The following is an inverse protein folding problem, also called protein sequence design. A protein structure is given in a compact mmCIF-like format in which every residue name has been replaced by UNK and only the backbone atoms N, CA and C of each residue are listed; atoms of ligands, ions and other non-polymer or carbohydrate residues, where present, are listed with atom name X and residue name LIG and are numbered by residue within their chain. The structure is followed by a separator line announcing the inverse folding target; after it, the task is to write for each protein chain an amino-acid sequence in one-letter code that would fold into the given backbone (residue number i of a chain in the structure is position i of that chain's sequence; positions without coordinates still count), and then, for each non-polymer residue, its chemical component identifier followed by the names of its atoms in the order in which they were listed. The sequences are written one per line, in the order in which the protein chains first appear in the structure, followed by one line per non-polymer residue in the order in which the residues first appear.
data_IF_452749502931
#
_entry.id   IF_452749502931
#
_cell.length_a   1.000
_cell.length_b   1.000
_cell.length_c   1.000
_cell.angle_alpha   90.00
_cell.angle_beta   90.00
_cell.angle_gamma   90.00
#
_symmetry.space_group_name_H-M   'P 1'
#
loop_
_entity.id
_entity.type
_entity.pdbx_description
1 polymer ?
#
# COMPACT_ATOMS: atom_id res chain seq x y z
N UNK A 1 14.30 -0.49 7.23
CA UNK A 1 14.38 1.33 6.65
C UNK A 1 14.10 0.90 5.12
N UNK A 2 13.10 2.32 4.34
CA UNK A 2 13.03 1.80 3.34
C UNK A 2 13.84 2.38 2.81
N UNK A 3 14.92 1.86 1.66
CA UNK A 3 15.95 2.74 1.08
C UNK A 3 15.32 3.69 -0.21
N UNK A 4 16.25 4.67 -0.93
CA UNK A 4 16.16 5.30 -1.61
C UNK A 4 15.25 4.78 -3.21
N UNK A 5 15.61 3.26 -3.08
CA UNK A 5 15.12 2.43 -4.34
C UNK A 5 14.21 1.92 -3.97
N UNK A 6 13.74 1.98 -2.92
CA UNK A 6 12.37 1.06 -2.29
C UNK A 6 11.30 2.43 -2.61
N UNK A 7 11.94 3.03 -2.51
CA UNK A 7 10.82 4.41 -2.47
C UNK A 7 10.70 4.66 -3.54
N UNK A 8 11.24 4.88 -4.30
CA UNK A 8 11.28 5.05 -6.14
C UNK A 8 10.22 4.05 -7.16
N UNK A 9 9.85 2.82 -6.32
CA UNK A 9 8.73 2.20 -6.78
C UNK A 9 7.72 2.78 -6.38
N UNK A 10 7.67 3.68 -5.80
CA UNK A 10 6.25 4.58 -5.38
C UNK A 10 5.75 5.70 -6.71
N UNK A 11 5.20 4.87 -7.49
CA UNK A 11 4.64 5.86 -9.31
C UNK A 11 3.51 6.94 -8.98
N UNK A 12 4.12 8.08 -8.98
CA UNK A 12 3.02 9.58 -8.94
C UNK A 12 2.31 9.27 -9.92
N UNK A 13 2.54 8.73 -11.35
CA UNK A 13 1.42 8.69 -11.95
C UNK A 13 0.28 7.73 -11.75
N UNK A 14 0.37 6.74 -10.79
CA UNK A 14 -0.72 5.74 -10.07
C UNK A 14 -0.87 6.06 -8.55
N UNK A 15 -0.10 6.48 -7.60
CA UNK A 15 -0.46 6.89 -6.33
C UNK A 15 -0.40 8.56 -6.18
N UNK A 16 -1.31 8.85 -5.11
CA UNK A 16 -0.99 9.93 -5.20
C UNK A 16 -0.19 9.60 -3.60
N UNK A 17 0.95 10.34 -3.47
CA UNK A 17 1.59 10.32 -2.59
C UNK A 17 1.92 11.33 -1.05
N UNK A 18 0.90 10.86 -0.43
CA UNK A 18 0.54 11.95 1.28
C UNK A 18 1.50 11.91 1.81
N UNK A 19 2.39 11.03 1.88
CA UNK A 19 3.57 11.11 2.96
C UNK A 19 4.47 10.12 3.01
N UNK A 20 6.14 10.58 2.89
CA UNK A 20 6.72 9.46 2.29
C UNK A 20 7.99 9.76 3.35
N UNK A 21 8.34 8.67 3.89
CA UNK A 21 10.41 8.59 4.93
C UNK A 21 10.05 7.19 5.10
N UNK A 22 11.73 7.39 5.24
CA UNK A 22 12.19 5.60 5.64
C UNK A 22 11.67 4.72 6.19
N UNK A 23 10.53 4.78 7.05
CA UNK A 23 9.71 4.03 7.50
C UNK A 23 8.34 4.19 8.06
N UNK A 24 7.95 5.12 6.89
CA UNK A 24 5.99 5.29 6.66
C UNK A 24 6.07 5.82 5.25
N UNK A 25 5.16 5.05 4.85
CA UNK A 25 4.43 5.28 3.15
C UNK A 25 3.33 5.63 3.54
N UNK A 26 2.25 7.15 3.07
CA UNK A 26 0.56 6.79 2.90
C UNK A 26 0.70 7.19 1.71
N UNK A 27 -0.16 6.52 0.93
CA UNK A 27 -0.28 6.88 -0.28
C UNK A 27 -2.09 6.80 -0.76
N UNK A 28 -2.33 7.18 -1.77
CA UNK A 28 -3.72 6.96 -1.77
C UNK A 28 -3.86 6.07 -3.77
N UNK A 29 -4.09 5.37 -3.90
CA UNK A 29 -4.51 4.81 -5.49
C UNK A 29 -5.38 5.58 -6.18
N UNK A 30 -5.00 6.51 -7.17
CA UNK A 30 -5.45 7.30 -7.85
C UNK A 30 -7.30 6.65 -8.81
N UNK A 31 -7.06 5.82 -8.95
CA UNK A 31 -8.01 5.02 -9.57
C UNK A 31 -9.12 4.51 -8.16
N UNK A 32 -9.02 3.65 -7.25
CA UNK A 32 -9.48 3.30 -6.87
C UNK A 32 -10.40 4.34 -5.00
N UNK A 33 -9.19 5.24 -5.26
CA UNK A 33 -9.31 6.58 -4.24
C UNK A 33 -8.88 5.74 -2.64
N UNK A 34 -8.53 4.40 -2.52
CA UNK A 34 -8.49 4.06 -1.49
C UNK A 34 -7.30 3.95 -0.71
N UNK A 35 -7.22 4.39 0.71
CA UNK A 35 -5.76 4.92 1.19
C UNK A 35 -5.06 3.85 1.45
N UNK A 36 -3.98 3.77 1.33
CA UNK A 36 -2.68 2.46 2.10
C UNK A 36 -1.98 3.71 2.82
N UNK A 37 -1.66 2.73 3.68
CA UNK A 37 0.00 2.89 4.51
C UNK A 37 0.62 1.74 5.51
N UNK A 38 1.48 2.11 4.69
CA UNK A 38 2.72 1.00 4.48
C UNK A 38 3.87 1.35 5.96
N UNK A 39 4.38 0.37 7.01
CA UNK A 39 5.08 0.99 7.87
C UNK A 39 6.29 0.16 7.86
N UNK A 40 7.36 0.02 7.91
CA UNK A 40 8.63 -0.47 8.30
C UNK A 40 8.85 -0.67 9.43
N UNK A 41 8.78 -2.02 10.16
CA UNK A 41 9.22 -1.64 11.70
C UNK A 41 10.86 -1.99 12.04
N UNK A 42 11.17 -1.01 12.99
CA UNK A 42 12.61 -1.05 12.93
C UNK A 42 13.19 -2.38 13.31
N UNK A 43 12.46 -3.33 13.82
CA UNK A 43 12.97 -4.55 14.19
C UNK A 43 11.91 -5.91 13.04
N UNK A 44 12.52 -5.61 11.86
CA UNK A 44 11.50 -6.55 10.96
C UNK A 44 11.58 -7.88 11.58
N UNK A 45 10.25 -8.63 11.21
CA UNK A 45 10.29 -10.63 11.79
C UNK A 45 9.97 -10.99 10.55
N UNK A 46 9.16 -11.64 10.36
CA UNK A 46 8.18 -12.30 9.13
C UNK A 46 8.06 -10.72 8.54
N UNK A 47 8.23 -10.76 7.44
CA UNK A 47 7.92 -9.23 6.37
C UNK A 47 7.98 -8.20 7.08
N UNK A 48 8.64 -7.74 6.47
CA UNK A 48 9.01 -6.20 6.85
C UNK A 48 8.57 -5.09 6.77
N UNK A 49 7.60 -5.26 5.94
CA UNK A 49 6.52 -4.12 5.84
C UNK A 49 4.87 -4.34 5.94
N UNK A 50 4.49 -3.58 7.17
CA UNK A 50 2.71 -4.01 7.32
C UNK A 50 2.00 -2.72 6.19
N UNK A 51 1.12 -3.66 5.66
CA UNK A 51 -0.12 -3.15 4.73
C UNK A 51 -1.36 -2.91 5.66
N UNK A 52 -1.82 -1.22 5.78
CA UNK A 52 -3.00 -0.77 6.43
C UNK A 52 -3.62 -0.25 5.32
N UNK A 53 -4.93 -0.51 5.63
CA UNK A 53 -5.88 -0.26 4.09
C UNK A 53 -6.83 0.29 4.65
N UNK A 54 -7.74 1.08 4.10
CA UNK A 54 -9.10 2.09 4.10
C UNK A 54 -9.87 2.92 2.95
N UNK A 55 -10.86 2.31 2.76
CA UNK A 55 -11.99 2.80 1.81
C UNK A 55 -12.16 4.31 1.43
N UNK A 56 -11.91 4.72 2.54
CA UNK A 56 -12.35 6.10 2.81
C UNK A 56 -11.42 7.34 3.92
N UNK A 57 -10.89 8.23 3.64
CA UNK A 57 -10.22 9.19 4.49
C UNK A 57 -11.16 9.18 6.04
N UNK A 58 -12.19 8.65 5.63
CA UNK A 58 -13.27 9.44 7.26
C UNK A 58 -12.88 7.98 8.23
N UNK A 59 -12.36 6.67 7.62
CA UNK A 59 -12.60 5.44 8.53
C UNK A 59 -10.87 5.01 9.22
N UNK A 60 -11.27 4.30 9.95
CA UNK A 60 -10.33 4.27 10.45
C UNK A 60 -9.60 3.02 9.70
N UNK A 61 -8.11 2.92 9.57
CA UNK A 61 -7.22 1.83 8.70
C UNK A 61 -7.42 0.55 9.51
N UNK A 62 -7.19 -0.64 9.02
CA UNK A 62 -7.66 -2.47 9.27
C UNK A 62 -6.30 -2.34 9.02
N UNK A 63 -5.33 -3.72 9.16
CA UNK A 63 -4.24 -4.51 8.63
C UNK A 63 -4.45 -5.20 7.55
N UNK A 64 -4.08 -5.08 6.22
CA UNK A 64 -4.46 -5.61 5.04
C UNK A 64 -3.48 -6.72 4.73
N UNK A 65 -2.45 -6.91 5.29
CA UNK A 65 -1.50 -7.60 4.68
C UNK A 65 0.11 -7.89 5.11
N UNK A 66 0.75 -8.28 4.84
CA UNK A 66 2.25 -7.97 5.03
C UNK A 66 3.11 -8.53 3.55
N UNK A 67 4.41 -7.81 3.71
CA UNK A 67 4.99 -8.20 2.74
C UNK A 67 6.54 -7.68 2.92
N UNK A 68 7.64 -8.32 2.28
CA UNK A 68 9.35 -8.31 2.19
C UNK A 68 9.46 -7.10 2.15
N UNK A 69 9.02 -7.03 1.02
CA UNK A 69 9.63 -5.12 0.52
C UNK A 69 8.62 -4.12 0.40
N UNK A 70 9.14 -2.85 -0.04
CA UNK A 70 7.88 -1.93 -0.21
C UNK A 70 7.29 -2.29 -1.69
N UNK A 71 8.22 -3.04 -2.22
CA UNK A 71 7.86 -3.40 -4.16
C UNK A 71 6.92 -4.22 -4.26
N UNK A 72 6.88 -5.34 -3.37
CA UNK A 72 6.06 -6.17 -3.12
C UNK A 72 4.29 -5.58 -2.36
N UNK A 73 4.79 -4.73 -1.75
CA UNK A 73 3.94 -3.77 -0.98
C UNK A 73 3.05 -3.44 -1.92
N UNK A 74 3.34 -2.56 -2.89
CA UNK A 74 3.13 -2.33 -4.42
C UNK A 74 2.08 -3.02 -5.42
N UNK A 75 2.86 -4.18 -4.90
CA UNK A 75 2.35 -5.17 -6.05
C UNK A 75 1.11 -5.27 -5.23
N UNK A 76 1.04 -5.76 -4.07
CA UNK A 76 -0.23 -6.45 -3.65
C UNK A 76 -1.06 -5.34 -3.55
N UNK A 77 -1.02 -4.27 -3.52
CA UNK A 77 -1.85 -3.05 -4.12
C UNK A 77 -2.32 -2.80 -4.78
N UNK A 78 -1.91 -3.00 -5.96
CA UNK A 78 -2.27 -2.64 -7.54
C UNK A 78 -3.21 -4.01 -7.89
N UNK A 79 -2.68 -5.31 -7.49
CA UNK A 79 -3.67 -6.36 -7.58
C UNK A 79 -4.89 -6.37 -6.78
N UNK A 80 -5.06 -5.80 -5.57
CA UNK A 80 -6.05 -5.36 -4.66
C UNK A 80 -6.83 -4.49 -5.62
N UNK A 81 -6.21 -3.19 -6.10
CA UNK A 81 -6.98 -2.27 -6.98
C UNK A 81 -7.71 -2.79 -7.98
N UNK A 82 -6.87 -3.64 -8.77
CA UNK A 82 -7.86 -3.99 -10.11
C UNK A 82 -8.21 -5.41 -9.68
N UNK A 83 -8.92 -5.85 -8.54
CA UNK A 83 -9.61 -6.88 -8.18
C UNK A 83 -10.89 -5.85 -7.66
N UNK A 84 -10.77 -4.84 -6.65
CA UNK A 84 -11.80 -4.11 -6.70
C UNK A 84 -12.57 -3.38 -7.83
N UNK A 85 -11.84 -3.06 -8.64
CA UNK A 85 -12.27 -2.09 -10.10
C UNK A 85 -13.11 -2.89 -11.04
N UNK A 86 -12.64 -4.58 -11.06
CA UNK A 86 -13.56 -5.78 -12.12
C UNK A 86 -13.31 -6.82 -11.33
N UNK A 87 -12.88 -7.53 -10.61
CA UNK A 87 -12.67 -8.70 -10.06
C UNK A 87 -13.87 -9.25 -9.23
N UNK A 88 -14.31 -8.02 -8.64
CA UNK A 88 -15.60 -8.72 -7.47
C UNK A 88 -16.79 -8.62 -8.44
N UNK A 89 -16.79 -7.95 -9.32
CA UNK A 89 -17.57 -8.30 -10.12
C UNK A 89 -18.77 -9.38 -10.98
N UNK A 90 -17.65 -10.63 -10.83
CA UNK A 90 -17.60 -11.90 -11.64
C UNK A 90 -17.85 -12.60 -10.66
N UNK A 91 -18.25 -12.97 -9.33
CA UNK A 91 -18.06 -13.46 -8.39
C UNK A 91 -19.95 -13.81 -7.82
N UNK A 92 -20.21 -14.88 -9.37
CA UNK A 92 -21.88 -15.20 -9.63
C UNK A 92 -21.91 -16.16 -10.07
#
# INVERSE_FOLDING_TARGET
MFSREDLECLDPGYFEIICMNDRDVTIMSRNTRHMWYIHNPEYPLMGSCIIFHKHKVSYPYHQHGRSDTLRQAVRSIKSHDKWQLGGRKITN
#
